data_IF_070378982721
#
_entry.id   IF_070378982721
#
_cell.length_a   1.000
_cell.length_b   1.000
_cell.length_c   1.000
_cell.angle_alpha   90.00
_cell.angle_beta   90.00
_cell.angle_gamma   90.00
#
_symmetry.space_group_name_H-M   'P 1'
#
loop_
_entity.id
_entity.type
_entity.pdbx_description
1 polymer ?
#
# COMPACT_ATOMS: atom_id res chain seq x y z
N UNK A 1 15.07 14.52 -22.18
CA UNK A 1 14.26 13.73 -21.66
C UNK A 1 14.57 12.72 -21.21
N UNK A 2 14.66 13.37 -19.59
CA UNK A 2 15.67 12.57 -18.22
C UNK A 2 14.76 12.72 -17.29
N UNK A 3 14.36 11.11 -16.76
CA UNK A 3 14.22 10.57 -15.41
C UNK A 3 12.60 10.60 -15.01
N UNK A 4 12.03 9.79 -15.90
CA UNK A 4 10.49 9.06 -15.99
C UNK A 4 10.65 8.36 -14.96
N UNK A 5 12.13 7.53 -15.02
CA UNK A 5 12.45 6.19 -14.79
C UNK A 5 12.52 5.17 -13.56
N UNK A 6 12.84 6.81 -12.66
CA UNK A 6 13.20 6.36 -10.78
C UNK A 6 12.39 6.75 -10.02
N UNK A 7 11.31 7.21 -10.35
CA UNK A 7 10.02 7.60 -9.57
C UNK A 7 8.72 6.39 -9.28
N UNK A 8 8.83 6.64 -8.49
CA UNK A 8 7.05 5.57 -8.24
C UNK A 8 5.91 6.46 -9.00
N UNK A 9 5.58 5.55 -9.42
CA UNK A 9 3.81 5.93 -10.32
C UNK A 9 3.22 5.89 -9.23
N UNK A 10 2.06 6.79 -9.23
CA UNK A 10 0.64 6.18 -8.45
C UNK A 10 0.15 5.07 -8.98
N UNK A 11 -0.14 4.55 -10.11
CA UNK A 11 -0.74 3.56 -10.51
C UNK A 11 -0.20 2.33 -9.77
N UNK A 12 1.69 2.09 -9.92
CA UNK A 12 2.37 1.32 -9.65
C UNK A 12 1.64 0.87 -7.84
N UNK A 13 1.77 1.98 -6.76
CA UNK A 13 1.64 1.78 -6.16
C UNK A 13 0.21 1.50 -5.18
N UNK A 14 -0.57 2.05 -5.90
CA UNK A 14 -1.98 1.49 -6.17
C UNK A 14 -2.12 0.32 -6.13
N UNK A 15 -1.48 -0.27 -7.39
CA UNK A 15 -1.53 -1.70 -7.72
C UNK A 15 -0.81 -2.47 -6.92
N UNK A 16 0.17 -2.80 -6.06
CA UNK A 16 0.98 -3.04 -4.79
C UNK A 16 -0.04 -2.92 -3.77
N UNK A 17 -0.86 -2.27 -3.41
CA UNK A 17 -2.10 -1.82 -2.53
C UNK A 17 -2.46 -2.77 -2.78
N UNK A 18 -3.48 -3.15 -3.62
CA UNK A 18 -4.75 -3.70 -4.06
C UNK A 18 -4.09 -5.16 -4.22
N UNK A 19 -3.19 -5.25 -4.71
CA UNK A 19 -2.88 -6.64 -4.47
C UNK A 19 -2.53 -7.28 -3.15
N UNK A 20 -1.82 -6.50 -2.40
CA UNK A 20 -1.49 -6.73 -1.31
C UNK A 20 -3.25 -6.88 -0.42
N UNK A 21 -3.49 -6.22 -0.44
CA UNK A 21 -5.11 -6.16 -0.21
C UNK A 21 -5.60 -6.99 -0.17
N UNK A 22 -6.08 -7.71 -1.58
CA UNK A 22 -6.51 -9.03 -1.80
C UNK A 22 -6.02 -10.19 -1.43
N UNK A 23 -4.93 -10.13 -1.05
CA UNK A 23 -3.97 -11.58 -0.70
C UNK A 23 -4.07 -11.55 1.07
N UNK A 24 -4.82 -10.49 1.71
CA UNK A 24 -4.05 -10.27 3.40
C UNK A 24 -5.83 -10.82 3.53
N UNK A 25 -6.88 -9.63 2.44
CA UNK A 25 -8.04 -9.60 3.43
C UNK A 25 -8.41 -10.53 2.63
N UNK A 26 -9.18 -10.61 1.22
CA UNK A 26 -9.55 -11.73 -0.02
C UNK A 26 -11.15 -11.32 0.53
N UNK A 27 -11.71 -12.43 0.43
CA UNK A 27 -13.37 -12.54 0.28
C UNK A 27 -13.68 -12.72 1.86
N UNK A 28 -12.87 -12.70 2.91
CA UNK A 28 -13.04 -12.88 4.31
C UNK A 28 -13.77 -12.01 4.76
N UNK A 29 -15.05 -12.85 5.50
CA UNK A 29 -16.28 -11.76 6.41
C UNK A 29 -15.50 -11.07 7.38
N UNK A 30 -16.00 -9.80 7.96
CA UNK A 30 -15.37 -9.11 8.69
C UNK A 30 -15.54 -9.81 10.29
N UNK A 31 -13.85 -9.42 10.60
CA UNK A 31 -13.80 -10.30 11.89
C UNK A 31 -12.68 -9.30 12.47
N UNK A 32 -13.41 -8.76 13.83
CA UNK A 32 -11.83 -8.23 14.73
C UNK A 32 -10.68 -8.39 15.12
N UNK A 33 -10.45 -9.88 15.25
CA UNK A 33 -9.23 -10.61 15.82
C UNK A 33 -8.49 -10.39 14.53
N UNK A 34 -9.47 -10.31 12.80
CA UNK A 34 -8.42 -11.08 12.01
C UNK A 34 -8.47 -9.53 11.17
N UNK A 35 -8.70 -8.78 11.77
CA UNK A 35 -8.59 -7.03 11.20
C UNK A 35 -7.91 -6.63 11.64
N UNK A 36 -6.66 -6.86 12.91
CA UNK A 36 -5.95 -6.25 13.44
C UNK A 36 -4.67 -7.33 12.41
N UNK A 37 -4.60 -8.52 12.07
CA UNK A 37 -4.01 -9.40 11.98
C UNK A 37 -3.27 -9.03 10.37
N UNK A 38 -4.59 -8.53 9.39
CA UNK A 38 -4.60 -8.31 8.20
C UNK A 38 -4.07 -6.32 8.32
N UNK A 39 -4.50 -5.84 9.37
CA UNK A 39 -3.66 -4.55 8.96
C UNK A 39 -1.93 -5.14 8.93
N UNK A 40 -1.57 -5.38 10.04
CA UNK A 40 -0.43 -5.69 10.15
C UNK A 40 0.79 -6.48 9.32
N UNK A 41 -0.20 -7.37 8.75
CA UNK A 41 0.45 -8.14 7.24
C UNK A 41 0.32 -7.27 6.00
N UNK A 42 -1.05 -6.38 5.80
CA UNK A 42 -0.85 -5.61 4.73
C UNK A 42 0.37 -4.23 5.11
N UNK A 43 0.29 -3.45 6.09
CA UNK A 43 1.78 -2.76 5.86
C UNK A 43 2.85 -3.83 6.13
N UNK A 44 2.94 -4.49 6.47
CA UNK A 44 4.66 -4.60 6.21
C UNK A 44 4.64 -5.81 4.92
N UNK A 45 3.57 -6.15 4.32
CA UNK A 45 3.61 -6.53 2.70
C UNK A 45 4.07 -4.97 2.19
N UNK A 46 3.05 -4.52 1.96
CA UNK A 46 3.21 -3.04 1.48
C UNK A 46 4.66 -2.93 1.17
N UNK A 47 4.95 -2.28 2.48
CA UNK A 47 6.79 -1.94 2.69
C UNK A 47 7.48 -2.86 2.10
N UNK A 48 7.45 -4.05 2.32
CA UNK A 48 8.53 -4.90 1.48
C UNK A 48 8.12 -4.78 0.13
N UNK A 49 7.11 -4.95 -0.11
CA UNK A 49 7.07 -4.72 -1.96
C UNK A 49 7.67 -3.17 -2.61
N UNK A 50 7.62 -2.11 -1.47
CA UNK A 50 7.63 -0.70 -2.10
C UNK A 50 9.10 -0.61 -1.78
N UNK A 51 10.07 -1.24 -0.45
CA UNK A 51 11.22 -1.39 -0.41
C UNK A 51 12.35 -2.29 -1.32
N UNK A 52 11.27 -3.23 -1.95
CA UNK A 52 12.12 -4.07 -2.48
C UNK A 52 12.04 -3.27 -4.18
N UNK A 53 10.98 -2.70 -4.27
CA UNK A 53 11.78 -1.65 -5.64
C UNK A 53 13.22 -0.56 -6.04
N UNK A 54 13.56 -0.74 -4.61
CA UNK A 54 15.06 0.15 -4.34
C UNK A 54 15.29 1.05 -5.31
N UNK A 55 14.03 2.41 -5.39
CA UNK A 55 13.98 3.45 -6.17
C UNK A 55 14.36 4.44 -4.77
N UNK A 56 15.30 5.87 -5.17
CA UNK A 56 15.21 6.62 -4.54
C UNK A 56 14.19 7.55 -4.39
N UNK A 57 13.94 7.60 -3.17
CA UNK A 57 12.17 8.69 -2.96
C UNK A 57 12.74 9.63 -2.93
N UNK A 58 12.54 10.75 -4.05
CA UNK A 58 12.56 12.28 -4.16
C UNK A 58 11.22 12.67 -3.95
N UNK A 59 10.26 12.04 -3.80
CA UNK A 59 8.80 12.73 -3.55
C UNK A 59 8.02 12.51 -1.64
N UNK A 60 7.68 13.72 -1.04
CA UNK A 60 6.97 13.15 -0.38
C UNK A 60 5.60 12.79 -1.01
N UNK A 61 5.34 11.28 -1.47
CA UNK A 61 4.51 11.70 -2.13
C UNK A 61 3.24 11.13 -0.85
N UNK A 62 2.01 10.69 -0.71
CA UNK A 62 0.69 10.29 -0.05
C UNK A 62 0.05 9.90 -1.25
N UNK A 63 0.12 8.43 -0.70
CA UNK A 63 -0.99 7.67 -1.49
C UNK A 63 -1.75 7.06 -0.71
N UNK A 64 -3.10 7.14 -1.00
CA UNK A 64 -4.37 6.76 -0.39
C UNK A 64 -5.31 5.71 -1.24
N UNK A 65 -5.31 4.56 -0.46
CA UNK A 65 -5.95 3.44 -1.13
C UNK A 65 -7.18 3.03 0.11
N UNK A 66 -8.45 3.74 -0.71
CA UNK A 66 -10.02 3.70 0.14
C UNK A 66 -10.15 1.88 -1.00
N UNK A 67 -10.73 0.83 -0.07
CA UNK A 67 -11.02 -0.07 0.13
C UNK A 67 -12.54 -0.24 0.53
N UNK A 68 -13.86 -0.42 0.11
CA UNK A 68 -15.44 -0.44 0.66
C UNK A 68 -16.14 -1.93 0.49
N UNK A 69 -16.43 -2.30 1.47
CA UNK A 69 -17.19 -3.65 1.20
C UNK A 69 -18.35 -2.88 2.22
N UNK A 70 -19.72 -4.25 1.66
CA UNK A 70 -20.92 -4.05 2.43
C UNK A 70 -20.94 -3.77 3.99
N UNK A 71 -20.01 -4.18 4.80
CA UNK A 71 -19.94 -4.21 5.90
C UNK A 71 -18.54 -3.85 6.75
N UNK A 72 -17.53 -3.18 5.62
CA UNK A 72 -16.08 -2.92 5.96
C UNK A 72 -15.75 -1.76 5.03
N UNK A 73 -15.13 -0.64 5.89
CA UNK A 73 -14.10 0.13 5.20
C UNK A 73 -12.98 0.05 5.24
N UNK A 74 -11.67 -0.08 4.71
CA UNK A 74 -10.42 -0.06 4.76
C UNK A 74 -9.94 1.18 3.85
N UNK A 75 -9.25 1.71 5.24
CA UNK A 75 -8.59 2.95 4.23
C UNK A 75 -6.80 2.84 4.71
N UNK A 76 -5.86 3.02 3.47
CA UNK A 76 -4.42 2.84 3.98
C UNK A 76 -3.95 4.03 3.28
N UNK A 77 -3.14 4.49 4.43
CA UNK A 77 -1.95 5.70 3.85
C UNK A 77 -0.58 5.27 3.81
N UNK A 78 0.40 5.65 2.51
CA UNK A 78 1.43 5.47 2.63
C UNK A 78 1.97 6.57 2.80
N UNK A 79 3.26 7.06 3.57
CA UNK A 79 3.79 8.35 3.33
C UNK A 79 5.76 7.78 2.81
N UNK A 80 5.72 8.28 1.76
CA UNK A 80 7.36 8.28 1.74
C UNK A 80 7.84 9.33 1.90
N UNK A 81 8.71 9.73 3.20
CA UNK A 81 9.73 10.48 3.37
C UNK A 81 11.09 10.56 3.42
N UNK A 82 12.08 11.37 2.38
CA UNK A 82 12.95 11.56 1.70
C UNK A 82 13.40 12.06 2.74
N UNK A 83 14.75 11.45 3.62
CA UNK A 83 15.19 11.89 4.29
C UNK A 83 16.68 12.53 3.50
N UNK A 84 17.23 13.71 3.67
CA UNK A 84 18.11 14.28 2.65
C UNK A 84 19.06 14.12 3.43
#
# INVERSE_FOLDING_TARGET
MADVKNTFTQEEVQGIIKQVLDEVIGLSPYNYADSLNWNKQAVEQITKRLVALNRPYKYIESWQYRWETKNMLVVVYVYALATS
#
